data_IF_879335978845
#
_entry.id   IF_879335978845
#
_cell.length_a   1.000
_cell.length_b   1.000
_cell.length_c   1.000
_cell.angle_alpha   90.00
_cell.angle_beta   90.00
_cell.angle_gamma   90.00
#
_symmetry.space_group_name_H-M   'P 1'
#
loop_
_entity.id
_entity.type
_entity.pdbx_description
1 polymer ?
#
# COMPACT_ATOMS: atom_id res chain seq x y z
N UNK A 1 -6.86 14.90 24.01
CA UNK A 1 -5.90 15.27 23.36
C UNK A 1 -5.64 14.35 21.96
N UNK A 2 -5.88 14.87 21.15
CA UNK A 2 -6.04 14.52 19.71
C UNK A 2 -4.32 14.90 19.23
N UNK A 3 -3.87 13.89 19.40
CA UNK A 3 -2.17 13.68 18.45
C UNK A 3 -2.65 14.02 17.20
N UNK A 4 -2.83 14.69 16.77
CA UNK A 4 -2.84 15.26 15.25
C UNK A 4 -1.71 14.04 14.59
N UNK A 5 -2.28 12.83 14.22
CA UNK A 5 -1.90 11.82 13.12
C UNK A 5 -1.27 12.19 12.15
N UNK A 6 -0.32 13.38 12.06
CA UNK A 6 0.71 13.69 10.67
C UNK A 6 0.57 12.77 9.95
N UNK A 7 1.25 11.76 10.30
CA UNK A 7 1.83 10.27 10.10
C UNK A 7 1.14 9.50 9.80
N UNK A 8 0.47 9.05 8.47
CA UNK A 8 -0.12 7.63 8.29
C UNK A 8 0.54 6.25 7.71
N UNK A 9 0.24 5.28 8.20
CA UNK A 9 1.06 4.03 7.34
C UNK A 9 -0.16 3.57 6.62
N UNK A 10 0.41 3.11 5.54
CA UNK A 10 -0.38 2.45 4.40
C UNK A 10 -0.23 1.05 4.49
N UNK A 11 -1.52 0.18 4.34
CA UNK A 11 -1.29 -1.30 4.65
C UNK A 11 -1.79 -1.99 3.81
N UNK A 12 -1.19 -2.89 2.93
CA UNK A 12 -1.91 -3.88 1.96
C UNK A 12 -2.60 -4.69 3.09
N UNK A 13 -4.12 -4.34 2.49
CA UNK A 13 -4.63 -5.42 3.55
C UNK A 13 -5.14 -6.50 2.59
N UNK A 14 -5.62 -6.48 1.34
CA UNK A 14 -5.92 -7.95 0.31
C UNK A 14 -4.96 -7.17 -1.03
N UNK A 15 -4.39 -8.26 -1.56
CA UNK A 15 -4.21 -8.08 -3.17
C UNK A 15 -4.83 -8.37 -4.08
N UNK A 16 -5.79 -8.45 -3.80
CA UNK A 16 -6.57 -9.04 -4.75
C UNK A 16 -6.67 -9.74 -6.09
N UNK A 17 -7.29 -10.48 -6.86
CA UNK A 17 -7.16 -11.00 -8.09
C UNK A 17 -6.45 -10.57 -8.89
N UNK A 18 -6.36 -9.25 -9.02
CA UNK A 18 -5.31 -8.77 -10.30
C UNK A 18 -3.68 -8.69 -9.74
N UNK A 19 -2.98 -9.80 -9.37
CA UNK A 19 -2.18 -9.27 -8.17
C UNK A 19 -0.58 -9.13 -9.19
N UNK A 20 -0.44 -9.52 -10.48
CA UNK A 20 0.16 -8.67 -11.79
C UNK A 20 0.33 -7.02 -11.60
N UNK A 21 -0.37 -6.49 -11.52
CA UNK A 21 -1.28 -4.89 -11.89
C UNK A 21 -0.74 -4.72 -10.30
N UNK A 22 -1.28 -4.66 -8.96
CA UNK A 22 -1.12 -4.51 -7.78
C UNK A 22 0.71 -4.49 -7.70
N UNK A 23 1.08 -6.16 -7.55
CA UNK A 23 2.82 -5.85 -8.18
C UNK A 23 3.21 -4.87 -8.44
N UNK A 24 2.77 -4.21 -9.81
CA UNK A 24 3.60 -3.06 -10.37
C UNK A 24 3.11 -1.64 -9.73
N UNK A 25 2.08 -1.48 -9.43
CA UNK A 25 1.89 -0.29 -8.27
C UNK A 25 2.59 -0.34 -6.96
N UNK A 26 2.52 -1.56 -6.36
CA UNK A 26 3.49 -1.86 -4.90
C UNK A 26 5.01 -1.05 -5.60
N UNK A 27 5.41 -1.79 -6.58
CA UNK A 27 6.94 -1.52 -7.10
C UNK A 27 7.06 0.11 -7.31
N UNK A 28 6.24 0.36 -7.79
CA UNK A 28 6.15 2.29 -7.98
C UNK A 28 6.22 3.38 -7.05
N UNK A 29 5.62 2.45 -5.80
CA UNK A 29 5.32 3.20 -4.58
C UNK A 29 6.20 3.37 -3.86
N UNK A 30 6.49 1.70 -3.58
CA UNK A 30 7.82 1.45 -2.40
C UNK A 30 9.43 1.19 -3.45
N UNK A 31 9.57 1.43 -4.53
CA UNK A 31 10.48 1.17 -4.93
C UNK A 31 11.33 -0.38 -4.78
N UNK A 32 10.76 -1.17 -4.10
CA UNK A 32 10.67 -2.74 -3.96
C UNK A 32 11.16 -3.25 -5.41
N UNK A 33 12.24 -4.72 -5.38
CA UNK A 33 12.70 -5.52 -5.99
C UNK A 33 11.60 -6.52 -6.76
N UNK A 34 11.53 -7.10 -7.74
CA UNK A 34 10.33 -7.89 -8.04
C UNK A 34 10.01 -9.08 -7.06
N UNK A 35 10.51 -9.63 -5.87
CA UNK A 35 10.55 -10.69 -5.04
C UNK A 35 10.08 -10.18 -4.37
N UNK A 36 10.44 -8.71 -3.48
CA UNK A 36 10.23 -8.03 -2.70
C UNK A 36 8.87 -7.63 -2.78
N UNK A 37 8.06 -6.97 -3.72
CA UNK A 37 7.16 -6.86 -3.88
C UNK A 37 5.93 -7.86 -4.11
N UNK A 38 6.49 -8.96 -4.82
CA UNK A 38 5.82 -10.10 -5.32
C UNK A 38 5.23 -10.50 -3.73
N UNK A 39 6.10 -11.35 -2.53
CA UNK A 39 6.17 -11.00 -1.32
C UNK A 39 5.08 -10.21 -0.51
N UNK A 40 5.32 -9.20 -0.61
CA UNK A 40 4.52 -8.36 0.40
C UNK A 40 3.06 -8.00 -0.51
N UNK A 41 3.03 -8.20 -1.63
CA UNK A 41 1.26 -9.05 -2.13
C UNK A 41 0.81 -10.52 -1.99
N UNK A 42 1.86 -11.19 -1.14
CA UNK A 42 1.29 -12.23 -1.12
C UNK A 42 0.92 -12.51 0.14
N UNK A 43 1.64 -11.75 1.15
CA UNK A 43 1.73 -11.91 2.59
C UNK A 43 1.07 -10.45 2.99
N UNK A 44 -0.41 -10.32 3.23
CA UNK A 44 -0.70 -9.71 3.87
C UNK A 44 -1.43 -9.71 4.95
N UNK A 45 -1.64 -8.58 6.03
CA UNK A 45 -1.21 -7.62 5.74
C UNK A 45 -0.03 -7.14 5.61
N UNK A 46 0.24 -6.72 5.00
CA UNK A 46 1.65 -6.02 4.53
C UNK A 46 1.98 -4.47 4.54
N UNK A 47 3.07 -4.00 5.42
CA UNK A 47 2.82 -2.50 5.54
C UNK A 47 3.81 -2.20 4.16
N UNK A 48 2.94 -1.16 3.15
CA UNK A 48 3.96 -0.87 1.96
C UNK A 48 4.41 0.98 2.05
N UNK A 49 4.25 1.91 2.94
CA UNK A 49 4.41 3.12 3.25
C UNK A 49 4.38 3.25 4.61
N UNK A 50 5.01 3.33 5.56
CA UNK A 50 5.07 4.37 6.86
C UNK A 50 5.41 5.84 7.33
N UNK A 51 4.35 6.44 7.80
CA UNK A 51 5.12 7.86 8.23
C UNK A 51 4.80 9.20 7.36
N UNK A 52 3.62 8.52 6.20
CA UNK A 52 3.52 9.15 5.04
C UNK A 52 2.11 10.26 5.32
N UNK A 53 2.09 10.85 4.49
CA UNK A 53 1.06 12.30 4.95
C UNK A 53 -0.30 12.02 4.61
N UNK A 54 -0.87 12.60 5.15
CA UNK A 54 -3.01 12.14 4.39
C UNK A 54 -2.93 12.37 3.13
N UNK A 55 -2.50 13.38 2.34
CA UNK A 55 -2.89 13.38 0.46
C UNK A 55 -1.81 11.77 0.19
N UNK A 56 -0.65 11.72 0.73
CA UNK A 56 0.18 10.69 -0.11
C UNK A 56 -0.31 9.05 0.60
N UNK A 57 -0.64 9.05 1.41
CA UNK A 57 -1.56 8.14 2.08
C UNK A 57 -2.81 7.47 0.83
N UNK A 58 -3.75 8.72 0.68
CA UNK A 58 -5.09 8.58 -0.03
C UNK A 58 -4.56 8.34 -1.40
N UNK A 59 -3.49 9.08 -1.85
CA UNK A 59 -3.11 8.79 -3.38
C UNK A 59 -2.76 7.51 -3.12
N UNK A 60 -1.99 6.59 -2.63
CA UNK A 60 -1.18 5.36 -2.68
C UNK A 60 -2.40 4.50 -2.49
N UNK A 61 -3.65 4.76 -1.81
CA UNK A 61 -4.73 3.76 -1.27
C UNK A 61 -5.72 3.83 -2.83
N UNK A 62 -6.05 4.99 -3.54
CA UNK A 62 -6.39 5.11 -4.20
C UNK A 62 -5.96 4.15 -5.93
N UNK A 63 -4.32 4.29 -6.07
CA UNK A 63 -3.82 3.37 -7.03
C UNK A 63 -3.97 1.99 -6.67
N UNK A 64 -4.03 1.82 -5.61
CA UNK A 64 -3.92 0.06 -5.14
C UNK A 64 -5.64 -0.26 -5.27
N UNK A 65 -6.79 0.60 -4.80
CA UNK A 65 -7.60 -0.04 -5.28
C UNK A 65 -8.25 0.12 -6.04
N UNK A 66 -7.49 0.98 -7.73
CA UNK A 66 -8.28 0.99 -8.85
C UNK A 66 -7.45 -0.43 -9.37
N UNK A 67 -6.51 -0.65 -8.96
CA UNK A 67 -6.19 -2.49 -9.31
C UNK A 67 -6.92 -3.39 -8.26
N UNK A 68 -7.32 -3.28 -7.74
CA UNK A 68 -8.27 -4.26 -6.88
C UNK A 68 -7.89 -4.33 -5.61
N UNK A 69 -6.75 -3.89 -5.13
CA UNK A 69 -6.23 -3.98 -3.92
C UNK A 69 -6.92 -3.54 -2.85
N UNK A 70 -7.43 -4.37 -2.08
CA UNK A 70 -7.96 -3.80 -0.31
C UNK A 70 -6.73 -2.87 0.58
N UNK A 71 -6.77 -1.51 0.80
CA UNK A 71 -5.67 -0.75 1.48
C UNK A 71 -6.34 -0.36 2.78
N UNK A 72 -5.34 -0.73 3.99
CA UNK A 72 -5.50 0.21 5.36
C UNK A 72 -4.89 1.61 5.22
N UNK A 73 -5.80 2.54 5.60
CA UNK A 73 -4.48 3.86 6.10
C UNK A 73 -4.94 3.67 7.28
N UNK A 74 -3.56 3.73 8.33
CA UNK A 74 -3.89 3.40 9.86
C UNK A 74 -2.80 4.63 10.63
#
# INVERSE_FOLDING_TARGET
ESEEKTEFNVILADSGAEKIKVIKVVREITGLGLKEAKDATEKTPHVLKEGVNKEEAETIKKKLEEVGAKVEVK
#
